data_IF_464417611095
#
_entry.id   IF_464417611095
#
_cell.length_a   1.000
_cell.length_b   1.000
_cell.length_c   1.000
_cell.angle_alpha   90.00
_cell.angle_beta   90.00
_cell.angle_gamma   90.00
#
_symmetry.space_group_name_H-M   'P 1'
#
loop_
_entity.id
_entity.type
_entity.pdbx_description
1 polymer ?
#
# COMPACT_ATOMS: atom_id res chain seq x y z
N UNK A 1 1.34 -33.53 -11.48
CA UNK A 1 1.41 -33.81 -12.88
C UNK A 1 3.39 -34.48 -12.82
N UNK A 2 3.76 -35.82 -13.55
CA UNK A 2 4.66 -35.74 -13.46
C UNK A 2 5.22 -35.49 -15.05
N UNK A 3 6.10 -33.81 -14.88
CA UNK A 3 7.14 -33.20 -16.10
C UNK A 3 7.65 -34.31 -16.56
N UNK A 4 7.79 -34.95 -17.77
CA UNK A 4 8.65 -35.86 -18.33
C UNK A 4 9.56 -34.99 -19.01
N UNK A 5 10.76 -34.54 -18.82
CA UNK A 5 11.33 -33.78 -19.22
C UNK A 5 12.34 -34.96 -19.87
N UNK A 6 12.44 -34.98 -21.39
CA UNK A 6 13.18 -36.03 -21.74
C UNK A 6 14.74 -35.76 -22.15
N UNK A 7 15.25 -34.61 -22.31
CA UNK A 7 16.25 -33.93 -22.16
C UNK A 7 16.68 -32.89 -21.05
N UNK A 8 17.77 -33.01 -20.73
CA UNK A 8 18.34 -31.77 -19.88
C UNK A 8 19.58 -31.23 -20.39
N UNK A 9 19.97 -29.72 -20.46
CA UNK A 9 20.96 -28.89 -20.62
C UNK A 9 21.45 -28.49 -19.77
N UNK A 10 22.32 -28.53 -18.84
CA UNK A 10 23.02 -26.92 -17.57
C UNK A 10 23.30 -26.58 -18.67
N UNK A 11 23.05 -25.16 -18.46
CA UNK A 11 23.63 -23.46 -19.03
C UNK A 11 24.39 -23.23 -18.54
N UNK A 12 24.65 -23.44 -16.62
CA UNK A 12 25.37 -23.03 -15.67
C UNK A 12 24.74 -22.61 -14.70
N UNK A 13 25.89 -21.86 -13.22
CA UNK A 13 25.38 -21.10 -12.22
C UNK A 13 25.48 -19.99 -12.68
N UNK A 14 24.25 -19.04 -11.73
CA UNK A 14 24.83 -17.79 -11.77
C UNK A 14 24.61 -17.16 -10.31
N UNK A 15 25.53 -16.63 -9.65
CA UNK A 15 25.85 -15.79 -8.77
C UNK A 15 24.85 -14.65 -8.52
N UNK A 16 23.61 -14.64 -7.70
CA UNK A 16 23.15 -13.38 -7.05
C UNK A 16 22.35 -13.24 -5.67
N UNK A 17 21.85 -12.59 -5.26
CA UNK A 17 20.97 -12.55 -4.45
C UNK A 17 19.61 -12.96 -4.81
N UNK A 18 19.80 -14.06 -4.63
CA UNK A 18 17.83 -14.80 -5.47
C UNK A 18 16.65 -14.40 -4.13
N UNK A 19 16.77 -14.36 -3.06
CA UNK A 19 16.26 -13.46 -2.29
C UNK A 19 15.42 -12.07 -2.44
N UNK A 20 16.42 -11.38 -3.05
CA UNK A 20 16.19 -9.82 -3.07
C UNK A 20 16.05 -9.93 -5.26
N UNK A 21 16.67 -10.27 -6.16
CA UNK A 21 17.00 -9.83 -7.05
C UNK A 21 16.67 -10.98 -7.90
N UNK A 22 16.18 -12.00 -7.32
CA UNK A 22 15.26 -13.21 -8.40
C UNK A 22 14.10 -12.81 -9.28
N UNK A 23 13.34 -12.01 -8.69
CA UNK A 23 12.25 -11.28 -9.69
C UNK A 23 12.49 -10.17 -10.31
N UNK A 24 13.45 -9.11 -10.11
CA UNK A 24 14.38 -8.35 -11.05
C UNK A 24 14.80 -8.98 -12.49
N UNK A 25 16.02 -10.12 -12.09
CA UNK A 25 16.21 -11.17 -12.53
C UNK A 25 15.03 -11.77 -13.93
N UNK A 26 14.33 -12.26 -13.19
CA UNK A 26 13.34 -12.81 -13.96
C UNK A 26 12.39 -11.93 -15.01
N UNK A 27 12.15 -10.07 -14.91
CA UNK A 27 11.94 -9.78 -15.57
C UNK A 27 12.71 -9.47 -16.37
N UNK A 28 14.38 -9.12 -16.29
CA UNK A 28 14.78 -8.90 -16.88
C UNK A 28 14.92 -10.47 -18.23
N UNK A 29 15.04 -11.81 -17.94
CA UNK A 29 14.50 -12.48 -19.15
C UNK A 29 13.63 -12.28 -19.55
N UNK A 30 12.49 -11.95 -19.37
CA UNK A 30 11.28 -11.73 -19.93
C UNK A 30 11.13 -10.35 -21.15
N UNK A 31 12.01 -9.28 -20.42
CA UNK A 31 12.30 -8.46 -21.62
C UNK A 31 13.69 -8.80 -22.56
N UNK A 32 14.45 -9.62 -22.74
CA UNK A 32 15.41 -9.80 -23.77
C UNK A 32 14.42 -10.88 -24.89
N UNK A 33 13.57 -11.94 -24.15
CA UNK A 33 12.85 -12.57 -24.73
C UNK A 33 11.57 -11.60 -25.64
N UNK A 34 11.51 -10.28 -25.01
CA UNK A 34 10.38 -9.93 -25.89
C UNK A 34 10.94 -9.32 -26.78
N UNK A 35 12.38 -8.47 -26.71
CA UNK A 35 13.30 -7.77 -27.74
C UNK A 35 13.48 -8.86 -28.76
N UNK A 36 13.64 -9.73 -29.05
CA UNK A 36 13.70 -10.63 -29.65
C UNK A 36 12.19 -11.77 -30.42
N UNK A 37 11.52 -10.97 -30.48
CA UNK A 37 9.86 -10.99 -30.80
C UNK A 37 8.79 -12.13 -30.31
N UNK A 38 9.16 -12.75 -28.79
CA UNK A 38 9.07 -13.99 -28.51
C UNK A 38 8.09 -13.60 -27.35
N UNK A 39 6.86 -14.00 -26.84
CA UNK A 39 6.45 -13.82 -25.62
C UNK A 39 6.36 -14.85 -24.52
N UNK A 40 6.65 -14.75 -23.14
CA UNK A 40 6.81 -15.08 -21.70
C UNK A 40 5.99 -16.01 -20.85
N UNK A 41 5.67 -17.37 -21.26
CA UNK A 41 5.04 -17.81 -20.13
C UNK A 41 5.49 -18.45 -18.96
N UNK A 42 4.97 -18.02 -17.41
CA UNK A 42 6.06 -18.51 -16.10
C UNK A 42 5.39 -19.43 -15.37
N UNK A 43 5.93 -20.32 -14.68
CA UNK A 43 5.32 -21.00 -13.54
C UNK A 43 6.07 -21.08 -12.44
N UNK A 44 5.68 -21.15 -11.25
CA UNK A 44 6.47 -21.81 -10.15
C UNK A 44 5.66 -23.39 -9.85
N UNK A 45 6.83 -24.28 -9.74
CA UNK A 45 6.94 -25.82 -9.33
C UNK A 45 7.31 -25.86 -8.29
N UNK A 46 6.86 -27.28 -7.89
CA UNK A 46 7.27 -27.42 -6.29
C UNK A 46 7.54 -29.51 -7.18
N UNK A 47 8.39 -29.75 -6.91
CA UNK A 47 8.50 -31.42 -7.02
C UNK A 47 9.29 -31.84 -5.66
N UNK A 48 8.70 -33.13 -5.71
CA UNK A 48 9.48 -33.76 -4.42
C UNK A 48 10.64 -33.96 -4.14
N UNK A 49 11.37 -34.14 -4.79
CA UNK A 49 12.82 -34.25 -4.94
C UNK A 49 13.71 -33.15 -5.23
N UNK A 50 13.04 -31.61 -5.38
CA UNK A 50 14.09 -30.47 -6.04
C UNK A 50 12.85 -29.32 -4.91
N UNK A 51 13.77 -28.57 -4.55
CA UNK A 51 13.27 -27.31 -3.89
C UNK A 51 12.31 -26.26 -4.68
N UNK A 52 11.55 -25.37 -4.83
CA UNK A 52 10.98 -24.55 -6.03
C UNK A 52 11.24 -24.68 -6.58
N UNK A 53 10.97 -24.36 -7.86
CA UNK A 53 11.95 -24.22 -9.08
C UNK A 53 11.20 -23.11 -9.82
N UNK A 54 11.63 -22.32 -11.08
CA UNK A 54 10.87 -21.72 -11.86
C UNK A 54 10.99 -22.11 -13.14
N UNK A 55 9.83 -22.65 -14.16
CA UNK A 55 9.80 -22.78 -15.11
C UNK A 55 9.83 -21.77 -16.26
N UNK A 56 10.35 -21.16 -16.85
CA UNK A 56 10.33 -19.91 -17.86
C UNK A 56 9.64 -20.72 -19.17
N UNK A 57 8.85 -20.14 -19.80
CA UNK A 57 8.61 -20.95 -21.30
C UNK A 57 8.58 -19.89 -22.09
N UNK A 58 8.64 -19.86 -23.86
CA UNK A 58 8.71 -19.11 -25.18
C UNK A 58 7.48 -19.56 -25.45
N UNK A 59 6.77 -18.57 -25.53
CA UNK A 59 5.64 -18.79 -26.51
C UNK A 59 5.78 -17.71 -27.98
N UNK A 60 5.81 -18.35 -28.74
CA UNK A 60 5.93 -17.88 -30.20
C UNK A 60 4.95 -18.08 -31.15
N UNK A 61 4.50 -17.31 -31.80
CA UNK A 61 3.48 -17.01 -32.81
C UNK A 61 1.96 -17.60 -31.98
N UNK A 62 1.78 -18.14 -30.87
CA UNK A 62 0.75 -18.49 -29.87
C UNK A 62 1.37 -20.09 -30.00
N UNK A 63 1.97 -20.61 -29.89
CA UNK A 63 2.78 -21.91 -29.63
C UNK A 63 3.61 -22.25 -28.36
N UNK A 64 3.64 -22.43 -27.60
CA UNK A 64 4.43 -23.18 -26.62
C UNK A 64 5.79 -23.68 -26.64
N UNK A 65 7.11 -23.33 -26.63
CA UNK A 65 7.93 -24.17 -27.45
C UNK A 65 8.20 -24.92 -26.27
N UNK A 66 7.96 -26.59 -26.99
CA UNK A 66 8.81 -27.65 -25.91
C UNK A 66 9.90 -27.80 -24.41
N UNK A 67 10.71 -26.73 -25.39
CA UNK A 67 11.61 -26.46 -24.45
C UNK A 67 11.51 -24.94 -23.77
N UNK A 68 11.84 -25.87 -22.58
CA UNK A 68 11.56 -24.62 -21.04
C UNK A 68 13.08 -24.40 -20.33
N UNK A 69 13.07 -23.09 -19.83
CA UNK A 69 14.16 -23.13 -18.73
C UNK A 69 14.01 -23.61 -17.29
N UNK A 70 14.49 -24.34 -16.81
CA UNK A 70 14.33 -24.34 -15.88
C UNK A 70 15.47 -23.85 -14.67
N UNK A 71 14.85 -23.05 -13.38
CA UNK A 71 15.97 -21.89 -12.53
C UNK A 71 15.36 -22.67 -11.09
N UNK A 72 16.42 -23.18 -10.86
CA UNK A 72 16.58 -23.91 -9.09
C UNK A 72 17.78 -23.33 -8.26
N UNK A 73 16.84 -23.03 -7.05
CA UNK A 73 18.49 -22.52 -6.03
C UNK A 73 18.75 -23.57 -5.37
N UNK A 74 20.48 -23.22 -5.28
CA UNK A 74 21.18 -24.01 -4.75
C UNK A 74 20.43 -24.56 -2.91
N UNK A 75 20.69 -25.78 -2.86
CA UNK A 75 20.12 -25.85 -1.05
C UNK A 75 21.38 -25.29 -0.26
N UNK A 76 22.62 -25.07 -0.86
CA UNK A 76 23.63 -24.94 0.35
C UNK A 76 24.25 -23.60 -0.23
N UNK A 77 23.37 -22.90 -1.08
CA UNK A 77 24.08 -21.58 -1.52
C UNK A 77 23.07 -20.66 -1.98
N UNK A 78 22.17 -19.94 -0.59
CA UNK A 78 21.33 -19.27 -1.10
C UNK A 78 21.65 -18.41 -2.08
N UNK A 79 22.78 -17.61 -2.06
CA UNK A 79 23.49 -16.59 -3.29
C UNK A 79 23.49 -17.57 -4.92
N UNK A 80 23.31 -18.62 -4.85
CA UNK A 80 23.32 -19.23 -6.36
C UNK A 80 22.08 -19.96 -6.75
N UNK A 81 21.99 -19.83 -8.37
CA UNK A 81 21.24 -20.49 -8.89
C UNK A 81 21.59 -20.93 -10.43
N UNK A 82 21.25 -22.19 -10.16
CA UNK A 82 21.46 -23.22 -11.37
C UNK A 82 20.43 -22.76 -12.46
N UNK A 83 20.64 -23.07 -13.84
CA UNK A 83 20.02 -22.74 -14.68
C UNK A 83 20.45 -23.78 -15.78
N UNK A 84 18.79 -24.45 -15.94
CA UNK A 84 19.14 -25.85 -17.17
C UNK A 84 17.97 -25.28 -18.29
N UNK A 85 18.33 -25.48 -19.08
CA UNK A 85 16.96 -25.81 -20.62
C UNK A 85 16.43 -27.59 -20.32
N UNK A 86 15.63 -27.80 -20.15
CA UNK A 86 14.64 -28.90 -20.57
C UNK A 86 13.76 -29.02 -21.93
N UNK A 87 13.48 -30.46 -22.25
CA UNK A 87 12.62 -30.80 -23.39
C UNK A 87 11.75 -31.29 -22.84
N UNK A 88 10.49 -31.54 -23.94
CA UNK A 88 9.43 -32.89 -23.72
C UNK A 88 9.60 -33.64 -25.00
N UNK A 89 10.30 -33.52 -25.76
CA UNK A 89 10.07 -34.39 -26.86
C UNK A 89 11.36 -34.65 -27.33
N UNK A 90 12.02 -35.57 -27.64
CA UNK A 90 13.30 -36.30 -28.05
C UNK A 90 13.41 -35.60 -29.44
N UNK A 91 12.17 -35.77 -30.94
CA UNK A 91 12.77 -36.01 -31.98
C UNK A 91 12.69 -34.23 -32.62
N UNK A 92 12.66 -33.27 -32.01
CA UNK A 92 13.10 -31.70 -31.90
C UNK A 92 14.34 -31.79 -31.11
N UNK A 93 15.42 -32.26 -32.44
CA UNK A 93 17.18 -32.26 -32.22
C UNK A 93 16.94 -30.58 -33.03
N UNK A 94 16.78 -29.25 -32.49
CA UNK A 94 16.67 -28.29 -32.87
C UNK A 94 17.22 -27.85 -31.65
N UNK A 95 18.02 -28.43 -30.56
CA UNK A 95 18.20 -28.46 -29.64
C UNK A 95 19.30 -27.49 -29.07
N UNK A 96 19.93 -27.55 -30.66
CA UNK A 96 20.96 -26.25 -30.28
C UNK A 96 20.53 -24.71 -30.70
N UNK A 97 20.01 -24.15 -31.37
CA UNK A 97 19.16 -23.18 -31.55
C UNK A 97 18.30 -22.67 -30.17
N UNK A 98 17.64 -23.30 -29.84
CA UNK A 98 16.78 -23.27 -28.52
C UNK A 98 17.87 -22.94 -27.19
N UNK A 99 18.35 -24.11 -27.56
CA UNK A 99 19.81 -24.01 -26.19
C UNK A 99 20.29 -22.63 -26.06
N UNK A 100 20.98 -22.12 -27.73
CA UNK A 100 21.45 -20.93 -27.90
C UNK A 100 21.01 -20.03 -27.65
N UNK A 101 19.31 -19.64 -28.11
CA UNK A 101 18.46 -19.05 -27.54
C UNK A 101 18.49 -18.53 -26.09
N UNK A 102 18.36 -19.67 -25.11
CA UNK A 102 18.25 -19.87 -23.75
C UNK A 102 19.96 -19.13 -23.28
N UNK A 103 21.14 -19.54 -23.92
CA UNK A 103 22.27 -19.22 -23.40
C UNK A 103 22.13 -17.35 -24.02
N UNK A 104 22.22 -17.05 -24.69
CA UNK A 104 22.08 -15.63 -25.44
C UNK A 104 20.77 -14.75 -24.51
N UNK A 105 19.60 -15.15 -23.76
CA UNK A 105 18.77 -14.23 -23.18
C UNK A 105 19.48 -14.60 -21.79
N UNK A 106 20.06 -15.37 -21.47
CA UNK A 106 20.64 -15.87 -19.92
C UNK A 106 21.50 -14.80 -19.42
N UNK A 107 22.41 -14.75 -20.92
CA UNK A 107 23.86 -13.51 -20.75
C UNK A 107 23.17 -12.17 -20.49
N UNK A 108 22.43 -11.94 -21.56
CA UNK A 108 21.69 -10.87 -21.72
C UNK A 108 21.10 -10.40 -20.50
N UNK A 109 20.18 -11.34 -19.92
CA UNK A 109 20.10 -10.79 -18.38
C UNK A 109 20.79 -10.62 -17.66
N UNK A 110 21.60 -11.63 -17.30
CA UNK A 110 22.72 -11.38 -16.05
C UNK A 110 23.43 -10.69 -16.27
N UNK A 111 24.12 -9.76 -17.32
CA UNK A 111 24.71 -8.56 -17.80
C UNK A 111 23.69 -7.30 -17.18
N UNK A 112 22.80 -7.53 -17.46
CA UNK A 112 21.79 -6.75 -17.31
C UNK A 112 21.73 -6.47 -15.94
N UNK A 113 21.42 -7.43 -15.43
CA UNK A 113 21.68 -7.54 -13.75
C UNK A 113 22.60 -7.35 -13.02
N UNK A 114 23.97 -7.16 -13.83
CA UNK A 114 25.30 -6.52 -13.43
C UNK A 114 24.88 -4.68 -14.08
N UNK A 115 24.54 -4.50 -14.79
CA UNK A 115 24.35 -2.95 -15.60
C UNK A 115 23.77 -2.42 -14.15
N UNK A 116 24.73 -0.81 -13.88
CA UNK A 116 23.80 0.33 -13.04
C UNK A 116 22.90 0.40 -13.09
N UNK A 117 21.88 0.58 -11.68
CA UNK A 117 20.65 1.23 -12.08
C UNK A 117 20.66 2.35 -12.63
N UNK A 118 19.63 3.19 -13.29
CA UNK A 118 19.08 3.78 -14.22
C UNK A 118 17.79 4.77 -12.98
N UNK A 119 17.77 5.77 -12.81
CA UNK A 119 17.05 6.66 -12.48
C UNK A 119 15.45 6.92 -13.01
N UNK A 120 14.90 6.27 -13.16
CA UNK A 120 12.93 6.66 -13.77
C UNK A 120 12.13 8.29 -13.03
N UNK A 121 11.95 8.98 -13.98
CA UNK A 121 11.08 9.87 -13.79
C UNK A 121 9.95 9.23 -13.82
N UNK A 122 8.98 9.95 -12.65
CA UNK A 122 7.85 8.58 -13.01
C UNK A 122 6.85 10.19 -12.32
N UNK A 123 5.69 10.34 -13.12
CA UNK A 123 4.04 10.80 -12.54
C UNK A 123 3.42 9.99 -12.08
N UNK A 124 2.64 10.72 -10.90
CA UNK A 124 1.12 10.32 -10.57
C UNK A 124 -0.04 11.12 -9.88
N UNK A 125 -0.95 10.74 -9.57
CA UNK A 125 -2.02 11.50 -9.26
C UNK A 125 -2.94 11.08 -7.36
N UNK A 126 -2.49 12.26 -7.07
CA UNK A 126 -3.26 11.59 -5.77
C UNK A 126 -4.38 12.74 -5.76
N UNK A 127 -5.00 12.79 -4.31
CA UNK A 127 -6.62 13.62 -4.08
C UNK A 127 -7.16 12.74 -3.21
N UNK A 128 -8.23 14.15 -2.19
CA UNK A 128 -8.59 13.58 -1.26
C UNK A 128 -9.73 12.13 -1.55
N UNK A 129 -10.27 11.24 -0.96
CA UNK A 129 -10.98 9.94 -0.94
C UNK A 129 -12.25 10.77 -1.19
N UNK A 130 -13.11 10.17 -2.18
CA UNK A 130 -14.55 10.91 -2.39
C UNK A 130 -15.54 10.52 -1.26
N UNK A 131 -16.69 10.70 -0.98
CA UNK A 131 -17.07 10.10 -0.27
C UNK A 131 -16.78 10.37 1.25
N UNK A 132 -15.65 11.30 1.59
CA UNK A 132 -15.56 11.48 3.06
C UNK A 132 -16.09 13.03 3.08
N UNK A 133 -16.68 13.45 4.74
CA UNK A 133 -17.58 14.46 4.96
C UNK A 133 -16.38 15.64 4.79
N UNK A 134 -14.73 15.48 5.38
CA UNK A 134 -13.93 16.28 5.42
C UNK A 134 -13.48 17.24 4.22
N UNK A 135 -13.14 16.11 2.93
CA UNK A 135 -12.49 16.11 2.73
C UNK A 135 -12.80 17.44 0.66
N UNK A 136 -13.95 17.84 1.08
CA UNK A 136 -14.22 18.73 -0.37
C UNK A 136 -13.15 19.90 -0.37
N UNK A 137 -12.87 20.50 -1.72
CA UNK A 137 -12.40 21.67 -1.87
C UNK A 137 -10.89 21.40 -1.23
N UNK A 138 -10.12 20.38 -1.25
CA UNK A 138 -8.32 21.49 -0.63
C UNK A 138 -7.62 21.47 -2.21
N UNK A 139 -7.29 22.27 -1.65
CA UNK A 139 -5.83 22.82 -3.18
C UNK A 139 -4.35 23.25 -2.28
N UNK A 140 -3.49 22.80 -2.61
CA UNK A 140 -2.08 23.31 -2.49
C UNK A 140 -1.67 24.86 -2.52
N UNK A 141 -1.67 25.58 -1.90
CA UNK A 141 -1.70 26.87 -1.33
C UNK A 141 -0.03 27.67 -2.75
N UNK A 142 0.75 26.73 -2.77
CA UNK A 142 1.66 26.56 -3.44
C UNK A 142 2.52 25.10 -3.74
N UNK A 143 3.21 25.14 -4.98
CA UNK A 143 3.91 23.75 -5.76
C UNK A 143 4.93 23.38 -4.09
N UNK A 144 4.85 22.30 -3.98
CA UNK A 144 5.99 21.76 -2.46
C UNK A 144 6.75 20.46 -2.91
N UNK A 145 7.90 20.29 -2.20
CA UNK A 145 8.54 18.96 -2.33
C UNK A 145 8.20 17.86 -1.11
N UNK A 146 8.32 16.81 -1.37
CA UNK A 146 8.52 16.24 0.08
C UNK A 146 8.76 14.55 -0.22
N UNK A 147 10.32 14.11 0.57
CA UNK A 147 10.98 13.21 0.07
C UNK A 147 11.27 13.48 -1.49
N UNK A 148 11.67 14.08 -1.83
CA UNK A 148 12.09 14.23 -3.26
C UNK A 148 11.21 14.36 -4.74
N UNK A 149 9.84 14.24 -3.66
CA UNK A 149 8.52 13.98 -4.67
C UNK A 149 8.28 15.66 -5.04
N UNK A 150 7.72 15.88 -6.20
CA UNK A 150 7.22 17.40 -6.69
C UNK A 150 5.82 17.46 -6.10
N UNK A 151 5.23 17.87 -5.60
CA UNK A 151 3.85 18.08 -5.51
C UNK A 151 3.27 19.08 -5.89
N UNK A 152 1.76 19.43 -6.75
CA UNK A 152 1.42 20.65 -7.02
C UNK A 152 -0.38 20.40 -7.30
N UNK A 153 -1.12 21.31 -7.08
CA UNK A 153 -2.42 21.34 -7.65
C UNK A 153 -2.50 20.85 -8.93
N UNK A 154 -3.57 20.77 -9.30
CA UNK A 154 -4.08 20.79 -11.04
C UNK A 154 -4.45 21.78 -10.59
N UNK A 155 -4.49 22.86 -11.88
CA UNK A 155 -5.67 23.93 -11.90
C UNK A 155 -6.58 23.71 -12.00
N UNK A 156 -7.43 22.85 -12.69
CA UNK A 156 -8.86 22.35 -12.59
C UNK A 156 -9.55 21.38 -11.95
N UNK A 157 -10.48 21.53 -10.88
CA UNK A 157 -10.81 20.69 -10.37
C UNK A 157 -11.33 19.57 -11.18
N UNK A 158 -11.84 18.14 -10.38
CA UNK A 158 -12.21 16.99 -11.01
C UNK A 158 -13.23 16.97 -10.32
N UNK A 159 -14.22 16.86 -11.23
CA UNK A 159 -16.22 15.96 -10.92
C UNK A 159 -16.09 14.85 -11.07
N UNK A 160 -16.42 13.77 -10.12
CA UNK A 160 -16.25 12.18 -9.85
C UNK A 160 -18.00 12.11 -9.33
N UNK A 161 -18.69 11.13 -10.12
CA UNK A 161 -19.50 10.57 -10.11
C UNK A 161 -19.48 9.61 -8.87
N UNK A 162 -20.22 9.67 -7.36
CA UNK A 162 -19.68 8.79 -6.02
C UNK A 162 -21.19 8.22 -5.62
N UNK A 163 -20.92 7.20 -5.56
CA UNK A 163 -22.20 5.98 -4.88
C UNK A 163 -22.80 6.67 -3.46
N UNK A 164 -24.04 6.55 -3.80
CA UNK A 164 -24.32 7.93 -2.78
C UNK A 164 -24.88 7.11 -1.58
N UNK A 165 -24.22 8.12 -0.32
CA UNK A 165 -23.73 6.92 0.81
C UNK A 165 -24.84 6.09 1.24
N UNK A 166 -26.67 6.63 1.07
CA UNK A 166 -27.12 5.96 0.92
C UNK A 166 -27.74 4.94 -0.37
N UNK A 167 -27.38 3.65 -0.38
CA UNK A 167 -27.81 2.41 -1.29
C UNK A 167 -28.69 3.48 -1.93
N UNK A 168 -28.92 3.78 -3.63
CA UNK A 168 -29.93 4.29 -4.20
C UNK A 168 -29.88 4.06 -5.51
N UNK A 169 -30.79 3.53 -6.41
CA UNK A 169 -31.12 3.19 -7.53
C UNK A 169 -31.25 4.40 -8.31
N UNK A 170 -31.65 5.71 -7.57
CA UNK A 170 -31.89 6.92 -8.24
C UNK A 170 -31.29 8.02 -8.07
N UNK A 171 -30.19 7.93 -6.95
CA UNK A 171 -29.54 8.94 -5.95
C UNK A 171 -28.19 8.99 -6.67
N UNK A 172 -27.52 9.69 -7.41
CA UNK A 172 -26.15 10.26 -7.90
C UNK A 172 -25.32 10.78 -6.85
N UNK A 173 -23.91 11.07 -6.08
CA UNK A 173 -23.61 12.27 -5.33
C UNK A 173 -23.08 12.72 -6.46
N UNK A 174 -22.51 13.88 -6.28
CA UNK A 174 -21.08 14.17 -6.94
C UNK A 174 -20.03 14.97 -5.95
N UNK A 175 -18.45 14.11 -6.30
CA UNK A 175 -17.54 14.60 -5.18
C UNK A 175 -17.02 15.76 -6.32
N UNK A 176 -16.41 16.53 -5.82
CA UNK A 176 -15.78 18.29 -6.52
C UNK A 176 -14.40 17.95 -5.61
N UNK A 177 -13.19 17.51 -6.01
CA UNK A 177 -11.72 17.62 -5.62
C UNK A 177 -10.85 18.52 -6.40
N UNK A 178 -9.69 18.78 -5.66
CA UNK A 178 -8.65 19.35 -6.99
C UNK A 178 -7.51 18.44 -6.94
N UNK A 179 -7.39 17.21 -7.27
CA UNK A 179 -6.38 16.66 -7.49
C UNK A 179 -4.82 17.34 -7.36
N UNK A 180 -3.79 16.32 -7.38
CA UNK A 180 -2.66 16.97 -6.71
C UNK A 180 -1.55 16.11 -7.56
N UNK A 181 -0.73 16.50 -8.81
CA UNK A 181 0.02 15.65 -9.30
C UNK A 181 1.02 15.21 -8.46
N UNK A 182 1.94 14.47 -8.41
CA UNK A 182 3.26 13.87 -8.02
C UNK A 182 4.11 13.65 -9.14
N UNK A 183 5.60 13.91 -8.97
CA UNK A 183 6.44 13.76 -9.67
C UNK A 183 7.72 13.51 -8.94
N UNK A 184 7.82 12.00 -9.09
CA UNK A 184 9.12 11.54 -8.68
C UNK A 184 10.26 11.05 -9.32
N UNK A 185 10.95 10.42 -8.50
CA UNK A 185 12.17 9.31 -8.92
C UNK A 185 12.46 8.14 -8.63
N UNK A 186 12.60 7.10 -8.80
CA UNK A 186 13.31 5.90 -8.31
C UNK A 186 14.32 5.43 -9.41
N UNK A 187 14.81 4.48 -8.65
CA UNK A 187 16.15 3.42 -9.23
C UNK A 187 15.69 2.03 -9.36
N UNK A 188 15.91 2.03 -10.70
CA UNK A 188 15.54 0.62 -11.19
C UNK A 188 16.60 0.21 -12.78
N UNK A 189 16.78 -0.66 -12.87
CA UNK A 189 17.15 -1.71 -14.06
C UNK A 189 16.33 -1.19 -15.33
N UNK A 190 14.92 -1.74 -14.84
CA UNK A 190 13.78 -1.14 -15.78
C UNK A 190 12.85 -0.16 -15.23
N UNK A 191 11.91 0.00 -15.74
CA UNK A 191 10.72 0.83 -15.16
C UNK A 191 10.17 -0.33 -14.26
N UNK A 192 9.78 -1.57 -14.66
CA UNK A 192 9.14 -2.59 -14.03
C UNK A 192 9.96 -2.98 -12.61
N UNK A 193 11.13 -2.71 -12.42
CA UNK A 193 11.85 -2.79 -11.05
C UNK A 193 11.37 -1.55 -10.54
N UNK A 194 11.31 -0.42 -10.82
CA UNK A 194 11.62 1.07 -10.14
C UNK A 194 10.00 1.05 -9.87
N UNK A 195 8.87 0.05 -10.13
CA UNK A 195 7.31 0.16 -9.80
C UNK A 195 7.39 -0.21 -7.88
N UNK A 196 7.54 -1.07 -7.51
CA UNK A 196 7.97 -0.89 -6.28
C UNK A 196 7.88 0.28 -5.37
N UNK A 197 9.32 0.66 -5.67
CA UNK A 197 9.86 1.92 -4.53
C UNK A 197 8.88 3.20 -5.37
N UNK A 198 8.57 3.07 -6.50
CA UNK A 198 7.88 4.96 -7.00
C UNK A 198 6.47 4.31 -6.11
N UNK A 199 5.99 3.08 -5.96
CA UNK A 199 4.35 3.21 -5.35
C UNK A 199 4.45 3.01 -3.71
N UNK A 200 5.53 2.89 -2.85
CA UNK A 200 6.31 2.88 -1.76
C UNK A 200 6.24 4.52 -1.35
N UNK A 201 6.83 5.05 -2.06
CA UNK A 201 7.16 6.67 -1.88
C UNK A 201 5.89 7.23 -2.38
N UNK A 202 4.75 7.42 -3.53
CA UNK A 202 4.02 7.25 -3.13
C UNK A 202 3.18 7.67 -1.83
N UNK A 203 2.59 5.72 -1.84
CA UNK A 203 1.87 5.54 -0.51
C UNK A 203 2.45 6.20 0.26
N UNK A 204 3.42 6.68 0.90
CA UNK A 204 4.32 7.20 2.20
C UNK A 204 3.69 8.89 1.79
N UNK A 205 3.69 9.33 0.77
CA UNK A 205 3.44 10.78 0.75
C UNK A 205 2.17 10.82 0.61
N UNK A 206 1.08 9.98 0.66
CA UNK A 206 -0.15 9.93 0.49
C UNK A 206 -0.67 9.98 1.76
N UNK A 207 0.20 8.93 3.27
CA UNK A 207 -0.29 8.50 3.95
C UNK A 207 0.30 9.42 5.07
N UNK A 208 1.27 10.30 4.47
CA UNK A 208 1.77 11.39 5.63
C UNK A 208 1.25 12.71 5.58
N UNK A 209 0.51 13.13 3.90
CA UNK A 209 -0.55 13.95 3.87
C UNK A 209 -1.69 13.94 4.61
N UNK A 210 -2.19 12.59 4.86
CA UNK A 210 -3.52 12.47 5.29
C UNK A 210 -3.52 12.82 6.72
N UNK A 211 -2.20 12.47 7.43
CA UNK A 211 -1.93 12.49 8.62
C UNK A 211 -1.70 14.45 9.06
N UNK A 212 -1.17 14.84 8.46
CA UNK A 212 -0.68 16.35 8.24
C UNK A 212 -2.37 16.92 7.89
N UNK A 213 -3.10 16.78 7.33
CA UNK A 213 -4.26 17.58 6.81
C UNK A 213 -5.26 17.12 7.05
N UNK A 214 -5.44 15.61 7.84
CA UNK A 214 -6.31 15.26 8.51
C UNK A 214 -7.86 14.93 7.87
N UNK A 215 -7.26 14.02 6.21
CA UNK A 215 -7.92 14.15 5.06
C UNK A 215 -7.23 12.76 4.61
N UNK A 216 -8.22 11.81 4.69
CA UNK A 216 -7.42 10.54 3.73
C UNK A 216 -7.50 10.94 2.05
N UNK A 217 -5.46 11.23 1.85
CA UNK A 217 -5.21 11.33 0.47
C UNK A 217 -4.96 9.63 0.04
N UNK A 218 -5.16 9.87 -0.98
CA UNK A 218 -5.15 8.34 -2.06
C UNK A 218 -5.09 8.61 -3.11
N UNK A 219 -4.01 7.37 -3.74
CA UNK A 219 -3.76 7.25 -5.40
C UNK A 219 -5.16 7.42 -6.03
N UNK A 220 -5.06 8.14 -7.16
CA UNK A 220 -5.89 8.15 -8.22
C UNK A 220 -5.69 7.95 -9.25
N UNK A 221 -3.96 7.95 -9.77
CA UNK A 221 -3.30 7.08 -10.35
C UNK A 221 -2.08 6.94 -10.03
N UNK A 222 -1.68 5.58 -10.58
CA UNK A 222 -0.64 4.92 -10.06
C UNK A 222 0.59 5.51 -10.82
N UNK A 223 1.67 5.47 -10.38
CA UNK A 223 3.15 5.77 -11.13
C UNK A 223 2.72 5.55 -11.98
N UNK A 224 3.37 6.13 -13.19
CA UNK A 224 3.68 5.93 -14.34
C UNK A 224 4.94 6.84 -15.49
N UNK A 225 5.96 6.15 -16.07
CA UNK A 225 6.98 6.61 -16.39
C UNK A 225 6.66 8.26 -17.20
N UNK A 226 7.30 9.12 -17.10
CA UNK A 226 7.25 10.42 -18.15
C UNK A 226 6.89 10.24 -19.33
N UNK A 227 8.33 9.22 -19.95
CA UNK A 227 7.86 9.01 -21.63
C UNK A 227 7.16 8.31 -21.99
N UNK A 228 6.01 8.19 -21.03
CA UNK A 228 4.33 7.91 -21.59
C UNK A 228 3.60 9.18 -21.44
N UNK A 229 4.39 10.07 -21.16
CA UNK A 229 3.32 11.39 -21.14
C UNK A 229 2.69 11.61 -19.86
N UNK A 230 2.54 13.10 -19.78
CA UNK A 230 1.79 13.66 -18.93
C UNK A 230 0.70 13.26 -18.00
N UNK A 231 0.06 13.24 -17.29
CA UNK A 231 -1.30 13.05 -17.01
C UNK A 231 -1.96 13.61 -17.02
N UNK A 232 -2.41 13.50 -18.09
CA UNK A 232 -3.85 14.46 -18.25
C UNK A 232 -5.23 14.52 -17.80
N UNK A 233 -5.61 15.22 -16.61
CA UNK A 233 -6.99 14.92 -16.18
C UNK A 233 -7.79 15.39 -17.10
N UNK A 234 -8.86 14.50 -16.93
CA UNK A 234 -10.47 15.21 -17.41
C UNK A 234 -10.92 16.32 -16.21
N UNK A 235 -12.19 16.93 -16.82
CA UNK A 235 -13.30 17.47 -15.37
C UNK A 235 -13.90 16.88 -15.24
N UNK A 236 -13.97 15.65 -15.77
CA UNK A 236 -15.02 14.58 -15.30
C UNK A 236 -14.54 13.15 -15.74
N UNK A 237 -15.06 12.13 -15.08
CA UNK A 237 -14.65 10.92 -15.56
C UNK A 237 -15.03 10.34 -16.93
N UNK A 238 -14.74 10.19 -17.96
CA UNK A 238 -15.19 9.57 -19.42
C UNK A 238 -16.31 8.77 -19.81
N UNK A 239 -16.60 8.08 -18.29
CA UNK A 239 -17.60 6.87 -18.26
C UNK A 239 -18.64 7.66 -17.20
N UNK A 240 -18.56 8.60 -17.17
CA UNK A 240 -19.65 9.34 -16.44
C UNK A 240 -20.78 10.61 -17.21
N UNK A 241 -21.19 10.72 -17.07
CA UNK A 241 -22.29 11.64 -17.73
C UNK A 241 -21.73 12.63 -17.39
N UNK A 242 -21.88 14.44 -18.43
CA UNK A 242 -20.87 15.92 -17.66
C UNK A 242 -22.38 15.97 -16.31
N UNK A 243 -21.39 15.72 -15.30
CA UNK A 243 -22.05 16.67 -14.58
C UNK A 243 -22.74 18.05 -14.74
N UNK A 244 -22.27 18.83 -15.79
CA UNK A 244 -22.57 20.25 -15.56
C UNK A 244 -23.83 20.48 -16.62
N UNK A 245 -24.45 19.35 -17.31
CA UNK A 245 -25.50 19.19 -17.95
C UNK A 245 -26.67 18.91 -16.86
N UNK A 246 -26.49 18.11 -15.99
CA UNK A 246 -26.98 18.13 -15.20
C UNK A 246 -27.81 19.31 -14.02
N UNK A 247 -26.90 19.56 -13.96
CA UNK A 247 -27.19 21.25 -13.24
C UNK A 247 -28.81 22.45 -13.88
N UNK A 248 -29.28 22.52 -12.95
CA UNK A 248 -30.24 23.78 -13.72
C UNK A 248 -29.72 24.89 -13.96
N UNK A 249 -30.77 25.83 -14.68
CA UNK A 249 -29.92 27.11 -15.35
C UNK A 249 -29.79 28.13 -13.78
N UNK A 250 -28.70 28.51 -13.65
CA UNK A 250 -28.41 29.09 -12.26
C UNK A 250 -27.10 27.77 -11.38
N UNK A 251 -27.14 27.26 -11.35
CA UNK A 251 -26.40 26.16 -10.71
C UNK A 251 -24.92 26.16 -10.93
N UNK A 252 -24.02 26.68 -10.13
CA UNK A 252 -22.90 26.72 -10.41
C UNK A 252 -22.08 26.26 -9.71
N UNK A 253 -20.92 24.85 -9.58
CA UNK A 253 -20.11 24.72 -8.92
C UNK A 253 -19.11 25.60 -8.31
N UNK A 254 -19.22 26.09 -7.21
CA UNK A 254 -19.01 27.19 -6.11
C UNK A 254 -17.23 27.23 -6.39
N UNK A 255 -16.54 27.28 -7.15
CA UNK A 255 -15.43 27.60 -7.07
C UNK A 255 -13.99 28.39 -6.32
N UNK A 256 -15.19 29.31 -5.24
CA UNK A 256 -14.79 29.73 -4.25
C UNK A 256 -14.33 29.30 -2.28
N UNK A 257 -15.39 27.88 -3.01
CA UNK A 257 -14.84 27.19 -1.53
C UNK A 257 -13.73 25.82 -1.72
N UNK A 258 -12.40 26.72 -2.16
CA UNK A 258 -11.24 25.97 -2.29
C UNK A 258 -10.51 25.83 -0.93
N UNK A 259 -10.03 25.10 -0.05
CA UNK A 259 -9.50 25.19 1.11
C UNK A 259 -7.79 25.33 1.06
N UNK A 260 -7.49 26.35 1.09
CA UNK A 260 -5.85 26.77 0.54
C UNK A 260 -5.38 25.85 2.03
N UNK A 261 -4.22 25.01 1.64
CA UNK A 261 -3.55 23.75 2.87
C UNK A 261 -2.50 24.23 2.20
N UNK A 262 -1.12 24.61 3.00
CA UNK A 262 0.41 24.06 3.18
C UNK A 262 0.81 23.00 3.53
N UNK A 263 2.08 22.46 2.83
CA UNK A 263 3.04 21.21 3.25
C UNK A 263 3.99 21.97 4.38
N UNK A 264 3.57 21.12 5.51
CA UNK A 264 3.80 21.43 6.54
C UNK A 264 5.70 21.03 6.55
N UNK A 265 6.08 21.87 7.16
CA UNK A 265 7.94 21.80 7.22
C UNK A 265 8.29 20.57 7.70
N UNK A 266 7.72 19.68 8.71
CA UNK A 266 7.80 18.95 9.69
C UNK A 266 8.27 17.41 8.20
N UNK A 267 7.55 17.88 7.09
CA UNK A 267 6.85 16.06 6.54
C UNK A 267 8.32 15.60 5.57
N UNK A 268 9.09 16.93 5.24
CA UNK A 268 10.37 16.16 4.63
C UNK A 268 11.14 15.28 5.60
N UNK A 269 11.22 15.78 6.81
CA UNK A 269 12.56 15.07 7.56
C UNK A 269 11.61 14.25 8.33
N UNK A 270 10.37 13.87 8.10
CA UNK A 270 9.06 12.60 8.89
C UNK A 270 9.62 12.18 7.60
N UNK A 271 9.33 11.49 5.88
CA UNK A 271 9.90 11.06 5.02
C UNK A 271 11.20 10.67 5.27
N UNK A 272 12.19 11.05 5.37
CA UNK A 272 13.43 10.69 5.37
C UNK A 272 13.95 9.80 6.28
N UNK A 273 12.96 10.33 7.71
CA UNK A 273 13.56 9.47 8.98
C UNK A 273 12.41 7.96 8.78
N UNK A 274 11.23 7.89 7.76
CA UNK A 274 11.01 6.47 7.61
C UNK A 274 11.49 5.64 6.50
N UNK A 275 12.32 5.85 5.71
CA UNK A 275 13.38 5.11 5.25
C UNK A 275 14.22 4.79 5.77
N UNK A 276 14.85 5.14 6.64
CA UNK A 276 16.75 5.18 6.94
C UNK A 276 16.28 3.80 8.56
N UNK A 277 15.95 4.05 9.54
CA UNK A 277 16.17 3.68 10.79
C UNK A 277 15.17 2.41 11.45
N UNK A 278 15.72 1.36 11.87
CA UNK A 278 14.92 0.54 12.67
C UNK A 278 13.22 1.00 13.42
N UNK A 279 13.74 1.84 14.27
CA UNK A 279 12.82 2.45 15.31
C UNK A 279 11.71 2.99 14.10
N UNK A 280 11.69 3.44 12.89
CA UNK A 280 11.04 4.18 12.11
C UNK A 280 10.08 3.24 11.33
N UNK A 281 10.72 1.87 11.06
CA UNK A 281 10.00 0.87 10.61
C UNK A 281 9.13 0.67 11.15
N UNK A 282 8.72 0.67 12.79
CA UNK A 282 7.41 0.50 13.41
C UNK A 282 6.19 1.73 13.33
N UNK A 283 6.95 2.79 13.06
CA UNK A 283 5.89 4.46 12.92
C UNK A 283 5.84 4.20 11.18
N UNK A 284 6.64 3.49 10.54
CA UNK A 284 5.83 3.51 9.22
C UNK A 284 4.68 2.06 8.87
N UNK A 285 4.96 1.20 9.52
CA UNK A 285 3.56 0.32 9.52
C UNK A 285 2.53 0.86 10.66
N UNK A 286 2.91 1.38 11.42
CA UNK A 286 1.10 2.64 12.20
C UNK A 286 1.09 3.51 10.67
N UNK A 287 1.97 4.29 10.78
CA UNK A 287 0.92 4.85 9.40
C UNK A 287 0.13 4.19 8.35
N UNK A 288 0.95 2.50 7.95
CA UNK A 288 0.66 2.32 6.98
C UNK A 288 -0.56 1.69 7.02
N UNK A 289 -1.06 1.26 8.84
CA UNK A 289 -1.96 0.88 9.31
C UNK A 289 -3.40 2.24 9.43
N UNK A 290 -2.95 3.19 9.53
CA UNK A 290 -3.78 4.23 9.66
C UNK A 290 -4.44 4.47 8.65
N UNK A 291 -3.45 4.60 7.56
CA UNK A 291 -3.95 4.77 5.59
C UNK A 291 -4.54 4.38 5.39
N UNK A 292 -4.46 2.67 5.99
CA UNK A 292 -5.50 1.53 5.60
C UNK A 292 -7.25 1.89 6.45
N UNK A 293 -7.17 2.21 7.40
CA UNK A 293 -7.93 2.36 8.26
C UNK A 293 -8.92 3.59 7.77
N UNK A 294 -7.96 4.75 7.03
CA UNK A 294 -8.47 5.82 6.44
C UNK A 294 -9.26 5.35 5.32
N UNK A 295 -9.47 4.25 4.66
CA UNK A 295 -9.59 3.78 2.88
C UNK A 295 -10.50 2.73 3.62
N UNK A 296 -10.55 2.09 4.96
CA UNK A 296 -12.42 1.14 5.32
C UNK A 296 -13.11 1.92 6.01
N UNK A 297 -12.63 3.45 6.50
CA UNK A 297 -13.74 3.82 7.60
C UNK A 297 -15.26 3.77 6.81
N UNK A 298 -15.37 4.34 5.77
CA UNK A 298 -16.59 4.73 5.38
C UNK A 298 -17.25 3.39 5.40
N UNK A 299 -16.53 2.44 4.45
CA UNK A 299 -17.16 1.11 3.86
C UNK A 299 -17.21 0.09 5.04
N UNK A 300 -16.23 0.05 5.72
CA UNK A 300 -16.16 -0.83 6.65
C UNK A 300 -15.73 -0.81 7.68
N UNK A 301 -15.94 0.16 8.37
CA UNK A 301 -16.23 0.93 10.17
C UNK A 301 -15.03 -0.26 11.07
N UNK A 302 -15.85 -1.16 11.11
CA UNK A 302 -15.30 -2.15 12.25
C UNK A 302 -13.69 -2.77 11.94
N UNK A 303 -13.45 -3.11 10.11
CA UNK A 303 -12.31 -2.99 9.97
C UNK A 303 -11.58 -2.06 10.01
N UNK A 304 -11.87 -0.79 10.12
CA UNK A 304 -11.18 0.22 9.78
C UNK A 304 -10.68 1.00 11.41
N UNK A 305 -11.71 0.36 12.59
CA UNK A 305 -11.45 0.11 13.87
C UNK A 305 -10.12 -0.33 13.97
N UNK A 306 -10.24 -1.81 13.66
CA UNK A 306 -9.04 -2.86 13.54
C UNK A 306 -7.52 -2.40 13.08
N UNK A 307 -7.54 -1.64 11.94
CA UNK A 307 -6.51 -0.66 11.62
C UNK A 307 -5.87 0.48 12.52
N UNK A 308 -6.96 0.86 12.90
CA UNK A 308 -6.43 2.43 13.57
C UNK A 308 -6.13 1.43 15.41
N UNK A 309 -6.49 0.71 15.63
CA UNK A 309 -6.05 -0.10 16.96
C UNK A 309 -4.74 -0.71 17.05
N UNK A 310 -4.12 -1.07 15.36
CA UNK A 310 -3.35 -1.59 15.34
C UNK A 310 -1.99 -0.73 14.96
N UNK A 311 -2.51 0.43 14.42
CA UNK A 311 -1.86 1.85 14.15
C UNK A 311 -1.20 2.29 16.19
N UNK A 312 -2.27 2.13 16.99
CA UNK A 312 -2.02 2.55 17.92
C UNK A 312 -0.76 1.32 19.05
N UNK A 313 -1.00 0.77 18.56
CA UNK A 313 -0.47 -0.54 19.25
C UNK A 313 1.36 -0.43 18.56
N UNK A 314 1.05 -0.39 17.08
CA UNK A 314 2.55 -0.20 16.66
C UNK A 314 3.14 1.15 17.49
N UNK A 315 2.66 1.82 17.68
CA UNK A 315 3.24 3.12 18.42
C UNK A 315 3.61 3.20 19.71
N UNK A 316 2.33 2.00 20.43
CA UNK A 316 2.95 1.71 22.22
C UNK A 316 3.99 0.85 22.16
N UNK A 317 4.66 -0.15 21.23
CA UNK A 317 5.65 -0.84 21.38
C UNK A 317 7.45 0.03 21.07
N UNK A 318 6.79 1.25 20.44
CA UNK A 318 7.88 2.77 20.63
C UNK A 318 7.89 2.97 21.56
N UNK A 319 7.01 3.53 22.26
CA UNK A 319 7.03 3.96 23.74
C UNK A 319 7.32 3.40 24.73
N UNK A 320 7.15 1.98 24.98
CA UNK A 320 7.12 1.09 26.42
C UNK A 320 8.81 0.03 25.68
N UNK A 321 9.43 0.52 24.44
CA UNK A 321 10.27 -0.92 24.34
C UNK A 321 10.23 -2.09 24.50
N UNK A 322 9.73 -3.21 23.73
CA UNK A 322 10.10 -4.72 23.54
C UNK A 322 9.28 -5.06 24.50
N UNK A 323 8.40 -4.48 25.29
CA UNK A 323 7.38 -5.31 26.33
C UNK A 323 8.26 -5.46 27.15
N UNK A 324 9.65 -5.57 27.27
CA UNK A 324 10.00 -5.88 28.87
C UNK A 324 9.73 -5.47 29.83
N UNK A 325 8.39 -6.33 30.49
CA UNK A 325 7.67 -6.02 31.83
C UNK A 325 8.89 -5.55 33.03
N UNK A 326 8.61 -4.39 33.40
CA UNK A 326 10.25 -4.60 34.45
C UNK A 326 9.98 -4.95 35.78
N UNK A 327 8.68 -5.62 35.96
CA UNK A 327 8.58 -6.19 37.40
C UNK A 327 7.95 -7.79 36.59
N UNK A 328 8.06 -8.57 35.58
CA UNK A 328 7.36 -9.43 35.60
C UNK A 328 7.96 -10.67 34.72
N UNK A 329 8.54 -11.83 35.42
CA UNK A 329 9.40 -13.19 35.43
C UNK A 329 9.54 -13.52 33.91
N UNK A 330 10.64 -14.18 34.30
CA UNK A 330 11.05 -15.35 33.06
C UNK A 330 10.05 -16.45 32.28
N UNK A 331 8.67 -16.08 32.82
CA UNK A 331 7.63 -16.77 32.79
C UNK A 331 6.49 -15.81 31.52
N UNK A 332 6.43 -14.73 31.82
CA UNK A 332 5.93 -13.64 31.15
C UNK A 332 6.19 -13.68 29.37
N UNK A 333 5.78 -14.47 28.41
CA UNK A 333 6.36 -14.69 27.33
C UNK A 333 5.08 -14.36 26.41
N UNK A 334 4.03 -14.36 26.98
CA UNK A 334 2.47 -14.20 26.52
C UNK A 334 2.14 -12.61 26.41
N UNK A 335 1.27 -12.61 25.43
CA UNK A 335 1.27 -11.18 24.48
C UNK A 335 0.24 -10.10 25.79
N UNK A 336 -0.31 -10.92 27.22
CA UNK A 336 -0.86 -9.98 27.91
C UNK A 336 -0.53 -8.16 28.11
N UNK A 337 0.07 -7.93 27.87
CA UNK A 337 0.33 -6.75 28.14
C UNK A 337 0.35 -5.30 26.92
N UNK A 338 -0.07 -5.90 26.13
CA UNK A 338 -0.46 -4.91 24.42
C UNK A 338 -1.45 -4.31 24.62
N UNK A 339 -2.63 -4.82 25.70
CA UNK A 339 -4.02 -4.31 26.20
C UNK A 339 -3.41 -2.73 26.85
N UNK A 340 -2.75 -3.42 27.84
CA UNK A 340 -2.06 -2.23 28.88
C UNK A 340 -1.46 -1.17 27.91
N UNK A 341 -0.31 -1.57 27.57
CA UNK A 341 0.40 -0.80 26.86
C UNK A 341 -0.53 0.29 25.90
N UNK A 342 -1.78 -0.29 24.92
CA UNK A 342 -2.50 0.04 24.16
C UNK A 342 -3.06 1.42 25.20
N UNK A 343 -4.26 0.83 26.34
CA UNK A 343 -4.43 1.98 27.13
C UNK A 343 -3.86 3.17 27.19
N UNK A 344 -2.54 2.84 27.49
CA UNK A 344 -1.66 3.74 28.67
C UNK A 344 -1.32 4.63 27.34
N UNK A 345 -0.91 4.60 25.74
CA UNK A 345 -0.83 4.83 24.81
C UNK A 345 -1.72 5.76 23.78
N UNK A 346 -2.92 5.54 24.64
CA UNK A 346 -4.20 6.50 24.37
C UNK A 346 -4.40 7.61 25.41
N UNK A 347 -3.87 7.31 26.22
CA UNK A 347 -4.03 8.34 27.76
C UNK A 347 -3.34 9.41 27.50
N UNK A 348 -1.99 9.33 26.64
CA UNK A 348 -1.43 10.17 26.01
C UNK A 348 -1.81 11.29 25.03
N UNK A 349 -2.66 11.00 24.56
CA UNK A 349 -3.84 12.11 23.56
C UNK A 349 -5.10 12.18 23.74
N UNK A 350 -5.61 11.69 24.88
CA UNK A 350 -6.70 11.26 24.88
C UNK A 350 -7.03 11.35 26.63
N UNK A 351 -7.99 11.62 27.34
CA UNK A 351 -8.39 11.88 28.61
C UNK A 351 -9.84 11.64 28.92
N UNK A 352 -10.35 11.49 29.73
CA UNK A 352 -11.65 11.53 30.87
C UNK A 352 -12.28 10.37 30.32
N UNK A 353 -13.50 10.80 29.87
CA UNK A 353 -14.85 9.62 29.46
C UNK A 353 -14.37 8.76 27.94
N UNK A 354 -13.79 10.26 27.37
CA UNK A 354 -13.40 9.49 25.61
C UNK A 354 -12.50 8.21 26.08
N UNK A 355 -11.45 8.57 27.24
CA UNK A 355 -9.96 7.65 27.12
C UNK A 355 -10.95 6.41 27.73
N UNK A 356 -12.34 6.43 28.72
CA UNK A 356 -12.69 5.35 29.04
C UNK A 356 -13.41 4.39 27.84
N UNK A 357 -14.27 5.19 27.01
CA UNK A 357 -15.04 5.19 25.57
C UNK A 357 -14.05 4.30 24.55
N UNK A 358 -12.89 4.74 24.62
CA UNK A 358 -12.17 3.96 23.44
C UNK A 358 -10.85 2.92 24.01
N UNK A 359 -10.99 2.86 25.11
CA UNK A 359 -10.02 1.83 26.12
C UNK A 359 -11.09 0.46 25.49
N UNK A 360 -12.07 0.65 25.39
CA UNK A 360 -13.16 -0.70 25.27
C UNK A 360 -13.22 -1.03 23.59
N UNK A 361 -12.65 -0.08 22.46
CA UNK A 361 -12.60 -0.55 21.15
C UNK A 361 -11.60 -1.55 21.16
N UNK A 362 -10.32 -1.78 21.73
CA UNK A 362 -9.72 -3.11 22.30
C UNK A 362 -10.24 -4.64 21.81
N UNK A 363 -11.44 -4.70 22.65
CA UNK A 363 -12.60 -5.64 22.81
C UNK A 363 -12.94 -5.96 21.79
N UNK A 364 -13.51 -4.70 21.21
CA UNK A 364 -14.29 -4.70 19.65
C UNK A 364 -13.28 -5.50 18.96
N UNK A 365 -12.05 -4.57 18.49
CA UNK A 365 -11.04 -5.28 17.65
C UNK A 365 -10.93 -7.04 17.51
N UNK A 366 -10.77 -7.42 19.03
CA UNK A 366 -10.75 -8.77 19.17
C UNK A 366 -11.55 -9.38 19.05
N UNK A 367 -13.38 -9.18 19.11
CA UNK A 367 -14.16 -9.93 18.18
C UNK A 367 -14.52 -9.62 16.73
N UNK A 368 -14.08 -8.53 15.94
CA UNK A 368 -13.82 -8.29 15.05
C UNK A 368 -13.10 -9.13 14.23
N UNK A 369 -11.87 -9.63 14.58
CA UNK A 369 -10.29 -10.57 14.20
C UNK A 369 -11.45 -11.83 13.93
N UNK A 370 -11.50 -12.39 15.27
CA UNK A 370 -11.26 -13.70 16.25
C UNK A 370 -12.94 -14.09 15.32
N UNK A 371 -14.06 -13.33 15.43
CA UNK A 371 -15.19 -14.35 16.06
C UNK A 371 -16.00 -13.16 14.10
N UNK A 372 -15.50 -13.18 13.47
CA UNK A 372 -16.39 -11.95 12.45
C UNK A 372 -16.97 -11.17 12.79
N UNK A 373 -17.18 -10.40 14.04
CA UNK A 373 -18.44 -9.36 14.29
C UNK A 373 -18.13 -8.44 13.76
N UNK A 374 -19.17 -7.30 13.18
CA UNK A 374 -18.87 -6.17 12.76
C UNK A 374 -19.94 -5.43 13.29
N UNK A 375 -19.30 -4.31 13.76
CA UNK A 375 -20.04 -3.61 15.12
C UNK A 375 -20.86 -2.04 14.20
N UNK A 376 -20.45 -1.95 12.67
CA UNK A 376 -20.83 -0.40 12.46
C UNK A 376 -21.99 -1.07 10.82
N UNK A 377 -22.01 -0.24 9.96
CA UNK A 377 -23.16 -0.90 9.22
C UNK A 377 -22.94 -1.85 8.60
N UNK A 378 -21.45 -2.54 8.34
CA UNK A 378 -21.67 -3.54 7.41
C UNK A 378 -22.07 -4.57 7.65
N UNK A 379 -23.17 -5.37 6.79
CA UNK A 379 -23.33 -6.33 6.98
C UNK A 379 -24.67 -6.34 6.87
N UNK A 380 -25.72 -5.12 7.14
CA UNK A 380 -27.06 -4.45 7.13
C UNK A 380 -27.57 -4.10 6.01
N UNK A 381 -28.59 -4.49 5.10
CA UNK A 381 -28.62 -4.63 3.93
C UNK A 381 -29.87 -3.04 4.22
N UNK A 382 -30.31 -2.56 4.90
CA UNK A 382 -31.10 -1.99 5.85
C UNK A 382 -30.73 0.05 5.51
N UNK A 383 -31.63 0.73 4.80
CA UNK A 383 -31.40 2.01 4.55
C UNK A 383 -30.55 2.73 5.80
N UNK A 384 -29.74 3.32 5.48
CA UNK A 384 -29.41 4.20 6.42
C UNK A 384 -30.58 5.44 7.41
N UNK A 385 -31.07 4.70 8.65
CA UNK A 385 -32.15 5.33 8.72
C UNK A 385 -31.92 6.11 10.10
N UNK A 386 -31.33 7.79 9.98
CA UNK A 386 -31.83 8.29 11.27
C UNK A 386 -33.40 8.64 11.78
N UNK A 387 -33.10 7.84 12.96
CA UNK A 387 -34.36 8.28 13.65
C UNK A 387 -34.02 9.32 14.86
N UNK A 388 -34.71 10.32 14.50
CA UNK A 388 -34.83 11.58 16.01
C UNK A 388 -35.28 10.56 17.62
N UNK A 389 -35.46 9.30 17.39
CA UNK A 389 -35.79 9.00 18.70
C UNK A 389 -35.72 7.50 19.32
N UNK A 390 -34.97 6.87 18.54
CA UNK A 390 -33.88 5.32 18.87
C UNK A 390 -32.53 5.82 18.48
N UNK A 391 -31.12 5.59 19.36
CA UNK A 391 -30.14 5.59 18.89
C UNK A 391 -29.64 4.61 18.00
N UNK A 392 -29.13 4.87 16.78
CA UNK A 392 -28.85 3.77 16.07
C UNK A 392 -27.25 3.18 16.50
N UNK A 393 -27.05 2.11 16.78
CA UNK A 393 -26.00 1.50 17.44
C UNK A 393 -24.55 1.70 16.28
N UNK A 394 -25.04 1.46 15.22
CA UNK A 394 -24.25 1.52 14.10
C UNK A 394 -23.16 2.87 14.03
N UNK A 395 -24.30 3.46 13.28
CA UNK A 395 -23.83 4.82 13.54
C UNK A 395 -23.60 5.69 14.86
N UNK A 396 -24.15 5.22 16.14
CA UNK A 396 -22.84 5.84 17.15
C UNK A 396 -21.46 5.27 17.20
N UNK A 397 -21.78 3.69 16.93
CA UNK A 397 -20.04 3.00 16.54
C UNK A 397 -19.40 3.80 15.78
N UNK A 398 -20.02 4.37 13.86
CA UNK A 398 -18.97 4.72 13.06
C UNK A 398 -18.72 6.17 13.88
N UNK A 399 -19.31 7.12 14.43
CA UNK A 399 -19.22 8.46 14.93
C UNK A 399 -18.64 8.83 15.95
N UNK A 400 -19.03 8.05 16.61
CA UNK A 400 -18.40 8.32 18.37
C UNK A 400 -16.83 7.39 18.57
N UNK A 401 -17.01 5.94 18.43
CA UNK A 401 -15.94 4.98 18.53
C UNK A 401 -14.77 5.33 17.28
N UNK A 402 -15.15 5.07 16.14
CA UNK A 402 -14.36 4.85 14.64
C UNK A 402 -13.36 6.10 14.79
N UNK A 403 -14.35 7.54 14.77
CA UNK A 403 -13.93 8.63 14.07
C UNK A 403 -12.98 9.39 15.23
N UNK A 404 -13.43 8.78 16.49
CA UNK A 404 -12.66 9.46 17.65
C UNK A 404 -11.17 8.50 17.96
N UNK A 405 -11.41 7.45 17.39
CA UNK A 405 -10.10 6.69 17.24
C UNK A 405 -9.50 6.57 16.29
N UNK A 406 -9.56 7.19 15.07
CA UNK A 406 -8.72 7.74 13.92
C UNK A 406 -8.22 9.10 14.48
N UNK A 407 -8.95 10.22 15.41
CA UNK A 407 -8.11 11.39 16.10
C UNK A 407 -7.30 10.97 16.80
N UNK A 408 -7.52 10.12 17.92
CA UNK A 408 -6.19 9.71 18.91
C UNK A 408 -5.18 8.81 18.13
N UNK A 409 -5.41 8.02 17.13
CA UNK A 409 -4.19 7.84 16.67
C UNK A 409 -3.59 8.55 15.65
N UNK A 410 -4.19 9.34 14.58
CA UNK A 410 -3.54 10.58 13.93
C UNK A 410 -2.64 11.26 15.31
N UNK A 411 -3.03 11.52 15.96
CA UNK A 411 -2.62 12.69 17.27
C UNK A 411 -1.19 11.93 17.76
N UNK A 412 -1.29 10.61 18.11
CA UNK A 412 -0.38 9.91 18.41
C UNK A 412 0.67 9.88 16.90
N UNK A 413 0.19 9.35 15.69
CA UNK A 413 1.37 9.61 14.56
C UNK A 413 2.13 11.11 15.02
N UNK A 414 1.23 12.13 14.67
CA UNK A 414 1.61 13.45 14.76
C UNK A 414 2.73 13.77 15.51
N UNK A 415 2.48 13.01 16.73
CA UNK A 415 3.69 13.27 18.10
C UNK A 415 4.73 12.49 17.75
N UNK A 416 4.63 11.25 17.40
CA UNK A 416 5.17 9.94 16.75
C UNK A 416 6.61 10.69 15.75
N UNK A 417 6.04 11.27 14.70
CA UNK A 417 6.62 12.05 13.41
C UNK A 417 7.14 12.69 13.26
N UNK A 418 6.80 13.79 14.82
CA UNK A 418 7.77 14.77 14.99
C UNK A 418 8.19 15.04 16.11
N UNK A 419 8.27 13.20 16.46
CA UNK A 419 9.23 13.35 18.02
C UNK A 419 9.31 14.03 18.88
N UNK A 420 8.18 14.02 19.45
CA UNK A 420 7.37 14.57 20.53
C UNK A 420 6.50 13.55 21.53
N UNK A 421 7.14 12.34 21.33
CA UNK A 421 6.53 11.25 21.91
C UNK A 421 7.21 11.13 23.75
N UNK A 422 7.23 10.92 24.22
CA UNK A 422 7.69 10.86 26.01
C UNK A 422 8.34 9.32 25.72
N UNK A 423 9.84 9.77 26.36
CA UNK A 423 11.05 8.30 25.80
C UNK A 423 10.96 6.96 26.35
N UNK A 424 10.52 7.26 27.86
CA UNK A 424 10.21 6.34 28.84
C UNK A 424 8.89 7.10 29.65
N UNK A 425 7.95 6.38 29.61
CA UNK A 425 7.05 6.41 31.03
C UNK A 425 7.12 5.09 31.69
N UNK A 426 7.46 4.96 33.40
CA UNK A 426 7.00 3.49 33.40
C UNK A 426 5.81 3.58 33.48
N UNK A 427 5.44 2.23 33.10
CA UNK A 427 3.82 2.04 33.66
C UNK A 427 3.50 2.24 34.95
N UNK A 428 3.86 3.09 35.70
CA UNK A 428 3.32 4.25 36.62
C UNK A 428 2.01 4.63 36.26
N UNK A 429 1.03 3.86 36.22
CA UNK A 429 -0.40 4.11 35.91
C UNK A 429 -1.21 2.86 36.85
N UNK A 430 -1.53 3.65 38.19
CA UNK A 430 -2.00 2.98 38.81
C UNK A 430 -3.53 4.64 38.37
N UNK A 431 -4.04 3.95 37.42
CA UNK A 431 -5.22 4.33 36.78
C UNK A 431 -5.69 3.07 36.70
N UNK A 432 -6.78 3.14 37.61
CA UNK A 432 -7.76 2.28 38.14
C UNK A 432 -8.97 3.26 37.19
N UNK A 433 -8.97 2.11 35.69
CA UNK A 433 -10.05 1.83 34.85
C UNK A 433 -10.85 0.95 34.73
#
# INVERSE_FOLDING_TARGET
>A
MNRDYKWEYLLGELEFNSTQEMDEWVELVKRCIGVRGKSLGTGVFRDQSTHPFTEIRVIDAGEAWNAVAICARLRDSPHKMVIGVAGRNYDEIDSEEKISFWVEVFNDAYHSLRSDKQRFRWAAVIGPKPNTISATGIKLSAPAVIGGCEVASYERPLVEVVPPQVPSLYSMGFFRSVPISVVGYSEGRSWENSIPESSDDLQRVCALLSVAWDIPIIVRATPQPIVNGVIELPRYPPWSKNPYEELTEGETFDDSHEKLVTVPEWLEGAYHRLRRKEKWRRVGRALDAFSEGLRLEYSHPSLALVSFVAAIEAISLIVFKDGTCPECCQYCKNHSHIAKMYRATLGLVVDGEDLKLLSQSYGKRSKTVHTGRMHGIEGRSNPYYVSLFTENEAMTFQWQEVYKLRNAARELLLKSLKEELPSKSPLDFSVNL
#
